data_IF_337122281320
#
_entry.id   IF_337122281320
#
_cell.length_a   1.000
_cell.length_b   1.000
_cell.length_c   1.000
_cell.angle_alpha   90.00
_cell.angle_beta   90.00
_cell.angle_gamma   90.00
#
_symmetry.space_group_name_H-M   'P 1'
#
loop_
_entity.id
_entity.type
_entity.pdbx_description
1 polymer ?
#
# COMPACT_ATOMS: atom_id res chain seq x y z
N UNK A 1 28.41 6.11 5.62
CA UNK A 1 27.75 6.69 3.75
C UNK A 1 26.59 5.54 3.41
N UNK A 2 25.38 5.72 3.54
CA UNK A 2 24.50 5.83 2.73
C UNK A 2 23.01 5.92 3.20
N UNK A 3 23.14 6.96 4.29
CA UNK A 3 22.21 7.87 4.09
C UNK A 3 22.16 8.68 2.85
N UNK A 4 21.69 8.55 1.83
CA UNK A 4 21.28 9.21 0.72
C UNK A 4 19.79 8.68 -0.04
N UNK A 5 18.94 9.48 -0.06
CA UNK A 5 17.79 9.62 -0.36
C UNK A 5 16.92 8.63 -0.43
N UNK A 6 15.96 8.50 0.57
CA UNK A 6 14.52 8.03 -0.02
C UNK A 6 14.13 8.10 -1.49
N UNK A 7 14.72 7.01 -2.16
CA UNK A 7 14.54 6.80 -3.53
C UNK A 7 12.51 7.34 -3.75
N UNK A 8 12.18 8.46 -4.64
CA UNK A 8 11.10 8.64 -4.80
C UNK A 8 10.48 7.06 -5.84
N UNK A 9 9.86 6.24 -5.41
CA UNK A 9 9.04 5.27 -5.78
C UNK A 9 7.93 5.53 -6.28
N UNK A 10 7.33 5.25 -7.23
CA UNK A 10 5.97 5.51 -7.56
C UNK A 10 5.90 3.72 -8.39
N UNK A 11 4.39 3.69 -7.52
CA UNK A 11 3.45 2.76 -8.32
C UNK A 11 2.85 3.16 -9.12
N UNK A 12 2.84 2.41 -10.91
CA UNK A 12 2.34 2.89 -12.17
C UNK A 12 1.04 1.48 -12.39
N UNK A 13 0.30 1.70 -12.06
CA UNK A 13 -0.95 1.03 -12.62
C UNK A 13 -1.82 1.18 -14.03
N UNK A 14 -1.34 0.35 -15.04
CA UNK A 14 -1.65 0.08 -16.36
C UNK A 14 -2.70 0.11 -16.82
N UNK A 15 -3.61 0.11 -15.98
CA UNK A 15 -5.35 -0.29 -16.47
C UNK A 15 -6.01 0.69 -17.48
N UNK A 16 -6.87 -0.58 -18.92
CA UNK A 16 -7.65 0.70 -19.01
C UNK A 16 -8.76 0.44 -18.60
N UNK A 17 -9.37 1.51 -17.90
CA UNK A 17 -10.29 1.19 -16.95
C UNK A 17 -12.14 1.23 -17.80
N UNK A 18 -12.36 1.52 -19.04
CA UNK A 18 -13.71 1.28 -19.97
C UNK A 18 -13.49 0.14 -19.99
N UNK A 19 -12.49 -1.08 -19.94
CA UNK A 19 -12.49 -2.28 -20.09
C UNK A 19 -11.75 -3.20 -18.95
N UNK A 20 -11.40 -2.63 -18.02
CA UNK A 20 -10.83 -2.83 -16.91
C UNK A 20 -9.68 -3.61 -17.43
N UNK A 21 -9.11 -3.97 -18.53
CA UNK A 21 -7.67 -4.62 -18.72
C UNK A 21 -6.40 -4.11 -18.69
N UNK A 22 -5.68 -4.76 -18.25
CA UNK A 22 -4.50 -4.35 -17.10
C UNK A 22 -3.34 -4.64 -18.58
N UNK A 23 -2.88 -3.75 -19.19
CA UNK A 23 -1.64 -4.08 -19.78
C UNK A 23 -0.14 -3.59 -19.28
N UNK A 24 -0.05 -3.89 -18.10
CA UNK A 24 1.21 -3.64 -17.83
C UNK A 24 2.36 -4.87 -17.76
N UNK A 25 1.96 -5.73 -17.94
CA UNK A 25 2.79 -6.76 -18.82
C UNK A 25 3.24 -6.28 -20.41
N UNK A 26 2.58 -6.00 -20.99
CA UNK A 26 2.55 -5.07 -22.42
C UNK A 26 3.34 -4.21 -22.25
N UNK A 27 3.44 -3.29 -21.67
CA UNK A 27 4.05 -2.07 -22.10
C UNK A 27 5.47 -2.07 -20.99
N UNK A 28 5.62 -3.34 -19.75
CA UNK A 28 6.63 -3.80 -18.95
C UNK A 28 7.66 -4.38 -20.09
N UNK A 29 7.04 -5.29 -20.56
CA UNK A 29 8.02 -5.79 -21.67
C UNK A 29 8.54 -4.43 -22.97
N UNK A 30 8.14 -3.57 -23.48
CA UNK A 30 8.22 -2.73 -24.15
C UNK A 30 9.42 -1.41 -23.76
N UNK A 31 9.74 -1.86 -22.34
CA UNK A 31 10.24 -1.04 -21.02
C UNK A 31 9.63 0.46 -21.16
N UNK A 32 8.42 0.45 -20.82
CA UNK A 32 7.64 1.99 -20.51
C UNK A 32 6.70 1.61 -19.46
N UNK A 33 6.41 3.00 -19.40
CA UNK A 33 5.30 2.78 -18.41
C UNK A 33 4.34 4.30 -18.35
N UNK A 34 3.13 4.02 -18.36
CA UNK A 34 2.27 4.99 -19.29
C UNK A 34 0.88 5.05 -18.43
N UNK A 35 -0.07 6.14 -18.91
CA UNK A 35 -1.56 6.44 -18.79
C UNK A 35 -2.21 6.55 -19.90
N UNK A 36 -3.23 6.44 -19.83
CA UNK A 36 -4.31 6.92 -20.47
C UNK A 36 -4.91 7.59 -20.07
N UNK A 37 -5.54 8.78 -20.65
CA UNK A 37 -6.21 9.83 -19.98
C UNK A 37 -6.62 10.60 -21.40
N UNK A 38 -7.25 10.29 -22.27
CA UNK A 38 -7.87 11.10 -23.47
C UNK A 38 -7.26 10.81 -24.95
N UNK A 39 -7.62 11.30 -25.92
CA UNK A 39 -7.42 11.59 -27.22
C UNK A 39 -6.32 12.77 -27.46
N UNK A 40 -5.98 13.69 -26.34
CA UNK A 40 -4.67 14.71 -26.69
C UNK A 40 -3.68 14.40 -26.64
N UNK A 41 -2.82 14.75 -27.42
CA UNK A 41 -1.01 14.41 -27.23
C UNK A 41 -0.47 15.11 -26.39
N UNK A 42 1.38 14.84 -26.22
CA UNK A 42 1.61 15.66 -24.86
C UNK A 42 1.70 16.97 -25.54
N UNK A 43 2.04 17.51 -26.86
CA UNK A 43 1.75 18.95 -27.42
C UNK A 43 0.73 19.84 -27.30
N UNK A 44 -0.37 18.66 -27.03
CA UNK A 44 -1.34 19.73 -26.93
C UNK A 44 -1.44 19.76 -25.34
N UNK A 45 -1.06 19.21 -24.20
CA UNK A 45 -0.88 19.46 -23.10
C UNK A 45 -0.17 20.73 -22.99
N UNK A 46 1.20 20.52 -23.68
CA UNK A 46 2.36 21.60 -23.31
C UNK A 46 1.57 22.85 -23.92
N UNK A 47 0.73 22.96 -25.00
CA UNK A 47 0.01 24.22 -25.56
C UNK A 47 -0.81 24.73 -24.79
N UNK A 48 -1.77 23.51 -23.50
CA UNK A 48 -2.19 23.58 -22.51
C UNK A 48 -1.77 25.06 -21.52
N UNK A 49 -0.55 24.52 -20.94
CA UNK A 49 0.04 24.79 -19.67
C UNK A 49 0.65 26.38 -20.65
N UNK A 50 0.86 26.73 -21.65
CA UNK A 50 1.41 27.44 -21.80
C UNK A 50 0.39 28.79 -22.12
N UNK A 51 -0.89 28.52 -22.76
CA UNK A 51 -1.72 29.27 -22.91
C UNK A 51 -2.53 30.10 -21.20
N UNK A 52 -1.81 29.57 -20.45
CA UNK A 52 -2.13 30.68 -19.23
C UNK A 52 -3.84 30.24 -18.38
N UNK A 53 -4.71 29.45 -19.38
CA UNK A 53 -6.07 29.32 -18.78
C UNK A 53 -6.04 28.20 -18.09
N UNK A 54 -7.55 27.45 -18.27
CA UNK A 54 -7.42 26.15 -17.39
C UNK A 54 -6.89 25.35 -18.20
N UNK A 55 -6.03 24.38 -17.81
CA UNK A 55 -6.00 23.11 -18.69
C UNK A 55 -6.90 21.98 -19.11
N UNK A 56 -7.88 21.92 -17.81
CA UNK A 56 -8.82 20.91 -18.53
C UNK A 56 -9.93 21.08 -19.56
N UNK A 57 -10.15 22.28 -19.04
CA UNK A 57 -10.91 22.98 -20.19
C UNK A 57 -10.08 23.29 -21.50
N UNK A 58 -8.61 23.36 -22.06
CA UNK A 58 -8.28 23.19 -23.54
C UNK A 58 -7.83 21.71 -24.15
N UNK A 59 -7.54 21.29 -22.58
CA UNK A 59 -7.68 19.26 -23.26
C UNK A 59 -8.92 19.03 -23.65
N UNK A 60 -10.10 19.46 -23.01
CA UNK A 60 -11.54 18.93 -23.10
C UNK A 60 -11.88 19.97 -24.50
N UNK A 61 -11.25 20.48 -25.32
CA UNK A 61 -11.43 21.62 -26.78
C UNK A 61 -10.44 20.60 -27.67
N UNK A 62 -10.20 19.64 -27.50
CA UNK A 62 -9.42 19.09 -28.41
C UNK A 62 -10.04 18.12 -29.22
N UNK A 63 -10.42 18.67 -30.82
CA UNK A 63 -11.46 17.79 -31.09
C UNK A 63 -11.86 16.12 -30.94
N UNK A 64 -10.71 15.45 -30.89
CA UNK A 64 -10.86 13.92 -31.10
C UNK A 64 -11.03 13.34 -29.21
N UNK A 65 -10.48 14.76 -28.39
CA UNK A 65 -11.12 14.11 -27.07
C UNK A 65 -12.81 14.57 -26.68
N UNK A 66 -12.90 15.55 -27.55
CA UNK A 66 -14.64 15.69 -27.73
C UNK A 66 -15.49 14.45 -28.01
N UNK A 67 -14.63 13.69 -29.06
CA UNK A 67 -15.25 13.16 -29.76
C UNK A 67 -15.39 11.49 -29.02
N UNK A 68 -14.65 11.95 -27.68
CA UNK A 68 -14.50 10.56 -26.73
C UNK A 68 -15.74 10.60 -25.82
N UNK A 69 -16.52 11.73 -25.79
CA UNK A 69 -17.77 12.06 -25.31
C UNK A 69 -17.45 12.38 -23.51
N UNK A 70 -18.90 12.56 -23.19
CA UNK A 70 -18.25 13.11 -21.25
C UNK A 70 -17.87 12.30 -20.78
N UNK A 71 -17.98 10.66 -20.56
CA UNK A 71 -17.10 10.09 -19.88
C UNK A 71 -15.82 9.82 -20.00
N UNK A 72 -15.32 10.17 -21.16
CA UNK A 72 -13.70 10.54 -20.87
C UNK A 72 -13.41 12.21 -20.49
N UNK A 73 -13.79 12.83 -20.19
CA UNK A 73 -13.88 14.53 -19.77
C UNK A 73 -12.60 14.46 -18.75
N UNK A 74 -11.75 15.40 -19.27
CA UNK A 74 -10.87 15.47 -18.06
C UNK A 74 -11.41 16.05 -17.03
N UNK A 75 -11.47 15.75 -15.75
CA UNK A 75 -11.56 16.17 -14.44
C UNK A 75 -10.00 16.26 -13.54
N UNK A 76 -10.67 17.29 -12.93
CA UNK A 76 -9.62 17.99 -11.53
C UNK A 76 -9.01 16.48 -10.71
N UNK A 77 -9.14 15.53 -10.74
CA UNK A 77 -8.55 14.33 -10.60
C UNK A 77 -7.92 13.58 -11.83
N UNK A 78 -8.39 13.38 -12.66
CA UNK A 78 -7.49 13.09 -14.08
C UNK A 78 -6.21 13.93 -13.91
N UNK A 79 -6.51 14.92 -14.30
CA UNK A 79 -5.15 16.03 -14.38
C UNK A 79 -4.31 16.08 -12.98
N UNK A 80 -4.79 16.06 -11.80
CA UNK A 80 -3.67 15.47 -10.68
C UNK A 80 -2.92 14.24 -11.01
N UNK A 81 -3.58 13.29 -11.45
CA UNK A 81 -2.86 12.46 -11.86
C UNK A 81 -1.69 12.51 -12.97
N UNK A 82 -2.37 13.38 -14.59
CA UNK A 82 -1.48 13.77 -15.18
C UNK A 82 0.04 14.82 -14.93
N UNK A 83 -0.59 15.27 -13.77
CA UNK A 83 0.39 16.08 -12.79
C UNK A 83 1.97 15.46 -12.77
N UNK A 84 1.06 14.45 -11.84
CA UNK A 84 2.25 13.42 -11.36
C UNK A 84 3.08 12.34 -11.82
N UNK A 85 2.20 12.64 -13.76
CA UNK A 85 3.40 11.47 -14.41
C UNK A 85 4.01 12.35 -15.30
N UNK A 86 3.51 13.62 -15.59
CA UNK A 86 4.57 14.55 -16.25
C UNK A 86 5.50 15.53 -15.74
N UNK A 87 4.97 15.24 -14.37
CA UNK A 87 5.82 16.25 -13.77
C UNK A 87 6.49 18.02 -13.50
N UNK A 88 7.90 18.01 -12.85
CA UNK A 88 8.19 18.75 -13.17
C UNK A 88 8.62 19.69 -14.77
N UNK A 89 9.03 18.89 -15.88
CA UNK A 89 9.01 18.73 -16.92
C UNK A 89 7.91 20.32 -17.09
N UNK A 90 6.91 19.78 -17.37
CA UNK A 90 5.28 20.52 -17.92
C UNK A 90 4.98 21.67 -16.39
N UNK A 91 4.89 20.68 -15.49
CA UNK A 91 4.60 21.76 -14.35
C UNK A 91 5.56 21.96 -13.07
N UNK A 92 6.49 23.10 -13.37
CA UNK A 92 7.57 23.54 -12.37
C UNK A 92 7.19 24.27 -11.42
N UNK A 93 5.86 24.55 -10.61
CA UNK A 93 5.73 25.16 -9.76
C UNK A 93 5.18 24.01 -8.82
N UNK A 94 4.97 22.79 -9.29
CA UNK A 94 3.89 21.43 -8.51
C UNK A 94 4.78 20.96 -7.13
N UNK A 95 4.68 20.50 -6.57
CA UNK A 95 4.53 20.16 -5.33
C UNK A 95 5.68 19.41 -5.36
N UNK A 96 6.42 18.09 -4.54
CA UNK A 96 7.67 17.79 -4.05
C UNK A 96 6.18 16.13 -4.27
N UNK A 97 4.93 16.46 -4.74
CA UNK A 97 4.24 15.31 -5.25
C UNK A 97 4.25 14.27 -7.02
N UNK A 98 5.57 14.45 -7.88
CA UNK A 98 5.50 14.15 -9.39
C UNK A 98 6.76 13.48 -9.27
N UNK A 99 6.66 13.17 -10.72
CA UNK A 99 7.77 12.04 -10.94
C UNK A 99 8.76 12.94 -11.57
N UNK A 100 9.96 12.63 -11.43
CA UNK A 100 11.34 13.34 -12.04
C UNK A 100 11.65 12.01 -12.63
N UNK A 101 12.83 12.72 -13.75
CA UNK A 101 13.83 11.88 -14.07
C UNK A 101 14.03 10.84 -13.50
N UNK A 102 14.69 9.41 -13.57
CA UNK A 102 15.54 8.64 -12.74
C UNK A 102 14.79 7.83 -11.39
N UNK A 103 13.42 8.88 -11.21
CA UNK A 103 12.96 8.24 -10.15
C UNK A 103 12.23 6.33 -10.49
N UNK A 104 12.35 5.77 -9.36
CA UNK A 104 12.04 4.32 -9.29
C UNK A 104 10.35 4.25 -9.59
N UNK A 105 9.97 3.20 -10.63
CA UNK A 105 8.46 2.86 -10.89
C UNK A 105 8.47 1.71 -10.34
N UNK A 106 7.11 1.22 -9.57
CA UNK A 106 6.83 -0.24 -9.52
C UNK A 106 5.45 -0.20 -10.32
N UNK A 107 5.75 -1.63 -11.34
CA UNK A 107 4.59 -1.94 -12.16
C UNK A 107 4.35 -3.68 -11.72
N UNK A 108 3.32 -3.77 -11.37
CA UNK A 108 2.90 -5.37 -10.80
C UNK A 108 1.75 -5.68 -12.20
N UNK A 109 2.29 -6.74 -12.27
CA UNK A 109 1.65 -7.42 -13.80
C UNK A 109 1.01 -9.07 -12.71
N UNK A 110 0.13 -9.60 -13.55
CA UNK A 110 0.00 -10.98 -13.90
C UNK A 110 0.14 -11.56 -15.26
N UNK A 111 1.37 -11.83 -15.04
CA UNK A 111 1.81 -12.74 -16.27
C UNK A 111 2.05 -14.28 -16.09
N UNK A 112 1.07 -15.13 -17.26
CA UNK A 112 0.75 -16.16 -17.02
C UNK A 112 0.58 -16.97 -15.72
N UNK A 113 -0.47 -16.31 -15.02
CA UNK A 113 -0.65 -17.00 -13.39
C UNK A 113 0.20 -16.57 -12.50
N UNK A 114 1.12 -15.76 -13.00
CA UNK A 114 2.18 -15.87 -12.20
C UNK A 114 2.38 -13.85 -12.21
N UNK A 115 1.87 -13.50 -10.55
CA UNK A 115 1.69 -12.18 -10.31
C UNK A 115 3.53 -11.87 -10.17
N UNK A 116 3.90 -10.56 -10.75
CA UNK A 116 5.16 -10.10 -10.62
C UNK A 116 5.40 -8.95 -9.74
N UNK A 117 6.02 -8.05 -9.38
CA UNK A 117 6.72 -6.42 -8.81
C UNK A 117 7.74 -7.10 -9.74
N UNK A 118 7.63 -5.78 -10.65
CA UNK A 118 8.01 -5.08 -11.83
C UNK A 118 9.31 -4.01 -10.97
N UNK A 119 10.41 -3.85 -11.32
CA UNK A 119 10.69 -2.50 -10.72
C UNK A 119 11.65 -1.60 -11.33
N UNK A 120 11.83 -0.48 -11.83
CA UNK A 120 12.77 0.02 -13.00
C UNK A 120 12.61 1.63 -12.98
N UNK A 121 13.95 2.05 -13.35
CA UNK A 121 14.16 3.64 -13.09
C UNK A 121 13.40 4.53 -14.53
N UNK A 122 12.83 5.47 -14.51
CA UNK A 122 12.21 6.46 -15.21
C UNK A 122 13.52 7.18 -15.77
N UNK A 123 13.49 7.20 -17.58
CA UNK A 123 14.50 7.55 -18.51
C UNK A 123 13.29 8.93 -19.22
N UNK A 124 13.99 9.95 -19.43
CA UNK A 124 13.61 10.77 -20.64
C UNK A 124 11.77 11.46 -20.07
N UNK A 125 11.97 12.59 -20.60
CA UNK A 125 10.04 13.34 -20.63
C UNK A 125 8.92 11.81 -21.16
N UNK A 126 7.95 12.20 -20.65
CA UNK A 126 6.54 11.98 -21.51
C UNK A 126 6.67 11.95 -22.61
N UNK A 127 6.14 10.96 -23.72
CA UNK A 127 6.05 11.47 -25.06
C UNK A 127 4.87 10.14 -25.52
N UNK A 128 3.87 10.65 -26.52
CA UNK A 128 3.32 9.75 -27.52
C UNK A 128 2.87 9.56 -28.49
N UNK A 129 2.91 8.32 -28.95
CA UNK A 129 2.91 8.09 -30.81
C UNK A 129 1.31 7.84 -31.29
N UNK A 130 0.91 8.11 -32.11
CA UNK A 130 -0.25 8.34 -32.52
C UNK A 130 -0.61 7.33 -33.11
N UNK A 131 0.66 6.39 -33.80
CA UNK A 131 0.54 4.91 -34.40
C UNK A 131 0.79 3.75 -33.02
N UNK A 132 0.87 3.80 -31.69
CA UNK A 132 1.23 2.94 -30.64
C UNK A 132 0.39 2.17 -30.40
N UNK A 133 0.86 0.67 -30.45
CA UNK A 133 0.05 -0.52 -30.39
C UNK A 133 -1.01 -0.55 -28.79
N UNK A 134 -0.89 0.32 -27.99
CA UNK A 134 -1.10 0.68 -26.77
C UNK A 134 -2.29 1.48 -26.99
N UNK A 135 -2.46 2.61 -28.25
CA UNK A 135 -3.55 3.52 -27.98
C UNK A 135 -4.54 2.51 -27.93
N UNK A 136 -5.67 2.75 -27.50
CA UNK A 136 -7.35 2.16 -27.34
C UNK A 136 -8.27 2.73 -27.06
N UNK A 137 -9.12 2.33 -27.68
CA UNK A 137 -10.59 2.99 -27.97
C UNK A 137 -11.31 2.53 -27.00
N UNK A 138 -12.46 3.58 -26.53
CA UNK A 138 -13.18 3.43 -25.56
C UNK A 138 -14.50 2.74 -25.72
N UNK A 139 -14.69 2.81 -27.29
CA UNK A 139 -16.35 1.89 -27.81
C UNK A 139 -16.28 2.25 -29.00
N UNK A 140 -16.86 1.59 -30.03
CA UNK A 140 -17.02 1.02 -30.87
C UNK A 140 -16.95 2.20 -31.68
N UNK A 141 -16.36 2.65 -33.18
CA UNK A 141 -16.00 4.15 -33.14
C UNK A 141 -15.50 5.59 -33.05
N UNK A 142 -15.47 5.47 -31.81
CA UNK A 142 -14.24 6.66 -31.13
C UNK A 142 -12.97 6.56 -31.49
N UNK A 143 -13.09 7.37 -31.59
CA UNK A 143 -11.28 8.03 -31.41
C UNK A 143 -10.38 6.93 -30.66
N UNK A 144 -9.12 6.87 -30.54
CA UNK A 144 -8.48 6.07 -29.94
C UNK A 144 -7.85 7.20 -28.85
N UNK A 145 -8.14 6.59 -27.04
CA UNK A 145 -7.04 7.55 -25.98
C UNK A 145 -5.29 6.95 -26.51
N UNK A 146 -4.46 8.09 -26.48
CA UNK A 146 -3.02 7.98 -27.05
C UNK A 146 -2.70 7.64 -25.68
N UNK A 147 -1.80 6.58 -25.45
CA UNK A 147 -0.73 6.29 -24.74
C UNK A 147 0.23 7.23 -24.61
N UNK A 148 0.48 7.88 -23.00
CA UNK A 148 1.71 8.66 -23.23
C UNK A 148 2.20 7.82 -22.05
N UNK A 149 3.43 7.95 -22.08
CA UNK A 149 4.24 6.58 -21.72
C UNK A 149 6.41 7.46 -21.77
N UNK A 150 6.84 6.98 -20.84
CA UNK A 150 8.06 7.28 -20.39
C UNK A 150 8.76 5.91 -20.69
N UNK A 151 10.23 5.64 -20.64
CA UNK A 151 11.08 5.08 -20.85
C UNK A 151 11.83 4.38 -19.78
N UNK A 152 11.93 3.06 -19.14
CA UNK A 152 11.98 2.83 -18.07
C UNK A 152 13.49 1.85 -18.37
N UNK A 153 14.71 2.10 -17.59
CA UNK A 153 16.05 1.53 -17.88
C UNK A 153 16.09 0.65 -16.26
N UNK A 154 17.29 0.30 -16.23
CA UNK A 154 17.57 -0.90 -14.64
C UNK A 154 16.57 -1.84 -14.21
N UNK A 155 15.82 -2.31 -15.25
CA UNK A 155 14.26 -3.30 -14.86
C UNK A 155 14.67 -4.36 -14.37
N UNK A 156 13.95 -4.64 -12.88
CA UNK A 156 14.26 -6.13 -12.57
C UNK A 156 12.71 -6.47 -12.04
N UNK A 157 12.76 -7.69 -12.11
CA UNK A 157 10.96 -8.04 -12.47
C UNK A 157 11.48 -9.22 -10.79
N UNK A 158 10.43 -9.47 -10.08
CA UNK A 158 10.74 -10.55 -8.62
C UNK A 158 9.08 -11.28 -8.65
N UNK A 159 9.47 -12.45 -9.29
CA UNK A 159 7.74 -13.57 -8.82
C UNK A 159 6.94 -12.77 -7.67
N UNK A 160 6.01 -12.50 -7.10
CA UNK A 160 5.57 -12.27 -5.72
C UNK A 160 5.58 -13.43 -5.09
N UNK A 161 5.47 -14.69 -5.62
CA UNK A 161 5.56 -16.10 -5.22
C UNK A 161 6.09 -16.48 -4.52
N UNK A 162 7.61 -16.16 -4.76
CA UNK A 162 8.75 -15.87 -4.37
C UNK A 162 9.25 -15.14 -3.17
N UNK A 163 8.58 -14.31 -2.78
CA UNK A 163 9.21 -13.19 -1.72
C UNK A 163 8.19 -13.35 -0.82
N UNK A 164 8.72 -12.69 0.63
CA UNK A 164 8.03 -12.81 2.02
C UNK A 164 6.09 -12.25 1.45
N UNK A 165 6.10 -12.54 2.13
CA UNK A 165 3.83 -12.78 2.04
C UNK A 165 3.63 -11.32 2.05
N UNK A 166 4.58 -10.17 3.10
CA UNK A 166 4.03 -9.02 2.67
C UNK A 166 4.22 -8.06 1.83
N UNK A 167 4.92 -8.68 0.50
CA UNK A 167 5.30 -7.72 -0.18
C UNK A 167 4.13 -8.03 -1.07
N UNK A 168 2.73 -9.36 -0.76
CA UNK A 168 1.56 -9.26 -1.71
C UNK A 168 0.59 -8.05 -1.44
N UNK A 169 1.19 -7.38 -0.47
CA UNK A 169 0.29 -5.89 -0.10
C UNK A 169 0.67 -4.72 -0.91
N UNK A 170 1.83 -4.55 -1.79
CA UNK A 170 2.33 -4.31 -2.83
C UNK A 170 1.49 -3.41 -4.29
N UNK A 171 0.85 -5.01 -4.57
CA UNK A 171 -0.01 -4.72 -5.79
C UNK A 171 -1.53 -3.71 -5.60
N UNK A 172 -1.42 -3.59 -3.94
CA UNK A 172 -2.66 -3.29 -3.55
C UNK A 172 -2.74 -1.74 -2.83
N UNK A 173 -1.33 -1.59 -2.69
CA UNK A 173 -0.96 0.30 -2.06
C UNK A 173 -1.67 0.99 -3.29
N UNK A 174 -2.40 2.02 -2.59
CA UNK A 174 -2.97 3.09 -3.47
C UNK A 174 -3.94 2.90 -4.57
N UNK A 175 -4.85 1.69 -4.29
CA UNK A 175 -6.12 1.34 -4.69
C UNK A 175 -7.16 1.91 -5.93
N UNK A 176 -7.02 3.17 -5.52
CA UNK A 176 -7.53 4.41 -6.12
C UNK A 176 -7.30 4.92 -7.26
N UNK A 177 -6.18 4.78 -7.77
CA UNK A 177 -5.42 5.67 -8.56
C UNK A 177 -4.62 4.77 -9.62
N UNK A 178 -4.05 5.59 -10.50
CA UNK A 178 -3.08 4.77 -11.40
C UNK A 178 -1.90 5.15 -10.99
N UNK A 179 -1.44 6.51 -9.94
CA UNK A 179 -0.23 6.95 -10.31
C UNK A 179 0.07 7.04 -8.83
N UNK A 180 1.07 6.44 -7.50
CA UNK A 180 1.01 6.72 -6.53
C UNK A 180 2.04 6.70 -6.10
N UNK A 181 2.98 7.87 -5.20
CA UNK A 181 3.91 7.22 -4.44
C UNK A 181 3.75 6.69 -3.20
N UNK A 182 4.94 5.42 -3.19
CA UNK A 182 5.19 4.94 -1.97
C UNK A 182 5.62 5.65 -0.59
N UNK A 183 5.31 5.72 0.52
CA UNK A 183 5.13 5.76 1.69
C UNK A 183 5.39 5.42 2.71
N UNK A 184 6.05 5.49 3.98
CA UNK A 184 6.20 4.89 5.31
C UNK A 184 6.81 3.61 5.19
N UNK A 185 6.25 2.61 5.59
CA UNK A 185 6.62 0.92 5.03
C UNK A 185 6.72 0.58 3.71
N UNK A 186 5.82 0.65 3.26
CA UNK A 186 5.70 0.09 1.78
C UNK A 186 6.74 0.46 0.98
N UNK A 187 7.53 1.56 1.28
CA UNK A 187 8.60 2.55 0.41
C UNK A 187 9.63 1.28 0.74
N UNK A 188 9.73 1.58 2.25
CA UNK A 188 10.76 0.58 3.08
C UNK A 188 11.02 -0.49 2.27
N UNK A 189 10.22 -1.00 2.14
CA UNK A 189 9.89 -2.55 1.35
C UNK A 189 10.40 -2.63 -0.22
N UNK A 190 9.84 -1.61 -0.33
CA UNK A 190 10.22 -0.92 -2.54
C UNK A 190 11.70 -1.12 -2.52
N UNK A 191 12.44 -0.14 -1.54
CA UNK A 191 13.85 0.11 -1.19
C UNK A 191 14.43 -1.02 -1.48
N UNK A 192 14.29 -2.20 -0.49
CA UNK A 192 14.94 -3.64 -0.63
C UNK A 192 14.89 -4.08 -2.05
N UNK A 193 13.70 -4.20 -2.80
CA UNK A 193 13.37 -4.51 -4.19
C UNK A 193 15.11 -3.69 -5.13
N UNK A 194 14.69 -2.52 -4.55
CA UNK A 194 15.85 -1.53 -5.22
C UNK A 194 17.41 -1.74 -5.31
N UNK A 195 17.75 -1.96 -4.33
CA UNK A 195 18.85 -2.34 -3.68
C UNK A 195 19.34 -3.80 -3.73
N UNK A 196 18.45 -4.96 -4.12
CA UNK A 196 18.55 -5.97 -4.54
C UNK A 196 18.58 -6.61 -5.82
N UNK A 197 19.17 -7.08 -6.42
CA UNK A 197 19.37 -7.83 -7.76
C UNK A 197 18.24 -9.00 -8.13
N UNK A 198 18.67 -9.68 -7.43
CA UNK A 198 17.57 -11.19 -7.10
C UNK A 198 16.53 -11.86 -6.06
N UNK A 199 15.89 -12.29 -6.08
CA UNK A 199 14.60 -12.79 -5.40
C UNK A 199 15.90 -13.21 -3.74
N UNK A 200 17.00 -14.07 -4.58
CA UNK A 200 17.30 -14.35 -3.07
C UNK A 200 18.13 -13.60 -1.81
N UNK A 201 18.83 -12.69 -3.03
CA UNK A 201 19.27 -11.33 -1.90
C UNK A 201 17.94 -10.25 -1.08
N UNK A 202 17.09 -10.60 -1.64
CA UNK A 202 15.87 -10.13 -1.05
C UNK A 202 15.23 -10.45 0.47
N UNK A 203 15.63 -12.33 0.02
CA UNK A 203 14.95 -13.17 1.11
C UNK A 203 15.57 -12.81 2.37
N UNK A 204 17.43 -13.14 1.66
CA UNK A 204 18.86 -13.10 2.78
C UNK A 204 18.47 -11.14 3.50
N UNK A 205 18.15 -10.58 3.08
CA UNK A 205 17.98 -9.28 3.17
C UNK A 205 17.03 -8.75 4.35
N UNK A 206 15.71 -9.79 3.84
CA UNK A 206 15.17 -10.13 5.18
C UNK A 206 15.11 -10.90 6.30
N UNK A 207 15.71 -12.20 6.07
CA UNK A 207 16.12 -12.94 7.05
C UNK A 207 17.21 -12.41 8.01
N UNK A 208 18.16 -11.62 7.83
CA UNK A 208 18.85 -11.05 8.61
C UNK A 208 18.61 -9.98 9.12
N UNK A 209 17.25 -9.48 9.18
CA UNK A 209 16.91 -7.76 9.80
C UNK A 209 16.36 -8.94 11.45
N UNK A 210 16.47 -7.99 12.57
CA UNK A 210 15.76 -8.48 13.47
C UNK A 210 14.24 -8.56 13.38
N UNK A 211 13.74 -8.77 14.50
CA UNK A 211 11.74 -8.53 14.66
C UNK A 211 11.38 -7.57 14.74
N UNK A 212 12.08 -6.35 15.23
CA UNK A 212 11.89 -5.54 15.41
C UNK A 212 11.69 -4.64 14.05
N UNK A 213 13.26 -4.67 13.07
CA UNK A 213 12.48 -4.38 11.96
C UNK A 213 11.96 -4.83 10.46
N UNK A 214 11.45 -6.06 11.30
CA UNK A 214 10.35 -6.71 10.32
C UNK A 214 9.14 -6.29 10.94
N UNK A 215 8.89 -6.41 12.00
CA UNK A 215 7.96 -5.14 12.51
C UNK A 215 7.51 -4.22 12.00
N UNK A 216 8.65 -2.92 11.71
CA UNK A 216 8.57 -2.29 11.30
C UNK A 216 8.13 -2.11 9.97
N UNK A 217 8.85 -2.91 9.26
CA UNK A 217 8.64 -2.79 7.34
C UNK A 217 7.10 -3.20 7.30
N UNK A 218 6.59 -3.95 8.22
CA UNK A 218 5.01 -4.93 7.84
C UNK A 218 3.85 -3.67 8.13
N UNK A 219 4.31 -2.77 9.18
CA UNK A 219 3.28 -1.85 9.92
C UNK A 219 2.47 -1.81 10.55
N UNK A 220 1.20 -1.31 11.41
CA UNK A 220 0.70 -1.35 12.45
C UNK A 220 -0.33 -2.76 12.28
N UNK A 221 -0.60 -2.96 11.38
CA UNK A 221 -1.64 -4.35 11.03
C UNK A 221 -0.72 -5.63 11.33
N UNK A 222 0.21 -6.02 11.37
CA UNK A 222 1.26 -6.65 12.07
C UNK A 222 1.12 -7.09 13.15
N UNK A 223 1.48 -5.72 14.02
CA UNK A 223 1.48 -6.06 15.21
C UNK A 223 -0.28 -6.53 16.02
N UNK A 224 -1.11 -5.97 15.18
CA UNK A 224 -2.29 -6.82 15.56
C UNK A 224 -2.62 -8.25 15.30
N UNK A 225 -2.09 -8.74 13.71
CA UNK A 225 -1.91 -9.90 14.11
C UNK A 225 -1.50 -11.03 14.74
N UNK A 226 -0.26 -10.48 15.46
CA UNK A 226 0.71 -10.61 16.36
C UNK A 226 0.09 -10.89 17.49
N UNK A 227 -0.75 -9.85 18.29
CA UNK A 227 -1.15 -10.05 18.78
C UNK A 227 -2.48 -10.89 19.07
N UNK A 228 -3.29 -10.58 18.03
CA UNK A 228 -4.46 -11.82 17.75
C UNK A 228 -3.47 -13.72 18.20
N UNK A 229 -2.44 -13.77 17.50
CA UNK A 229 -1.53 -15.13 17.70
C UNK A 229 -1.59 -15.22 19.05
N UNK A 230 -1.35 -14.43 19.94
CA UNK A 230 -0.84 -14.31 20.79
C UNK A 230 -2.05 -14.50 21.84
N UNK A 231 -3.19 -14.08 21.73
CA UNK A 231 -4.52 -14.62 22.50
C UNK A 231 -5.05 -15.61 22.09
N UNK A 232 -4.81 -16.27 20.61
CA UNK A 232 -4.92 -17.64 20.06
C UNK A 232 -4.33 -18.23 21.24
N UNK A 233 -2.71 -18.56 21.17
CA UNK A 233 -1.81 -19.20 21.58
C UNK A 233 -1.99 -19.45 23.20
N UNK A 234 -2.20 -18.25 23.59
CA UNK A 234 -1.74 -18.38 25.50
C UNK A 234 -3.43 -17.76 25.85
N UNK A 235 -3.85 -17.47 25.39
CA UNK A 235 -5.37 -17.43 25.68
C UNK A 235 -6.73 -18.27 25.27
N UNK A 236 -6.35 -19.05 24.47
CA UNK A 236 -8.00 -20.05 24.15
C UNK A 236 -8.38 -19.27 23.07
N UNK A 237 -7.68 -18.43 22.73
CA UNK A 237 -9.07 -17.25 22.07
C UNK A 237 -9.51 -18.03 20.50
N UNK A 238 -11.34 -17.77 20.18
CA UNK A 238 -10.87 -17.81 19.11
C UNK A 238 -12.12 -16.64 18.76
N UNK A 239 -11.19 -16.01 17.40
CA UNK A 239 -13.00 -15.06 16.93
C UNK A 239 -13.89 -15.03 16.89
N UNK A 240 -14.51 -14.08 17.24
CA UNK A 240 -16.21 -14.07 16.33
C UNK A 240 -16.18 -13.68 15.10
N UNK A 241 -17.27 -13.64 14.03
CA UNK A 241 -17.39 -13.33 13.00
C UNK A 241 -17.27 -11.71 13.25
N UNK A 242 -17.41 -11.15 13.96
CA UNK A 242 -17.08 -9.75 14.57
C UNK A 242 -15.60 -9.01 14.67
N UNK A 243 -14.63 -9.44 14.55
CA UNK A 243 -13.22 -9.63 14.89
C UNK A 243 -12.95 -8.92 13.74
N UNK A 244 -13.20 -8.97 12.42
CA UNK A 244 -12.66 -9.03 11.29
C UNK A 244 -12.98 -7.94 10.62
N UNK A 245 -12.02 -6.71 10.74
CA UNK A 245 -11.78 -5.36 9.60
C UNK A 245 -12.77 -3.98 10.51
N UNK A 246 -12.72 -3.68 11.72
CA UNK A 246 -13.38 -2.60 12.34
C UNK A 246 -13.97 -2.60 12.64
N UNK A 247 -15.52 -3.66 12.65
CA UNK A 247 -16.52 -3.51 13.19
C UNK A 247 -17.16 -3.26 14.18
N UNK A 248 -15.88 -3.53 15.10
CA UNK A 248 -16.33 -3.00 16.80
C UNK A 248 -15.17 -1.54 16.98
N UNK A 249 -16.26 0.08 17.37
CA UNK A 249 -15.44 1.02 16.83
C UNK A 249 -14.13 0.82 18.07
N UNK A 250 -14.23 0.53 19.15
CA UNK A 250 -13.35 0.47 20.50
C UNK A 250 -13.00 -0.48 20.13
N UNK A 251 -12.51 -1.75 19.80
CA UNK A 251 -12.31 -2.92 19.83
C UNK A 251 -11.59 -3.56 18.47
N UNK A 252 -10.29 -3.60 18.09
CA UNK A 252 -9.91 -4.24 17.35
C UNK A 252 -9.90 -6.01 17.21
N UNK A 253 -10.49 -6.72 18.15
CA UNK A 253 -10.61 -8.07 18.49
C UNK A 253 -12.35 -8.22 19.48
N UNK A 254 -12.83 -9.18 19.42
CA UNK A 254 -13.68 -9.41 19.93
C UNK A 254 -13.67 -11.39 19.80
N UNK A 255 -13.79 -12.43 21.18
CA UNK A 255 -13.83 -13.69 20.54
C UNK A 255 -14.29 -13.96 21.99
N UNK A 256 -14.29 -15.48 21.60
CA UNK A 256 -14.42 -16.24 23.21
C UNK A 256 -13.20 -17.27 23.30
N UNK A 257 -12.86 -17.72 24.67
CA UNK A 257 -12.01 -18.53 24.75
C UNK A 257 -12.69 -19.80 25.06
N UNK A 258 -12.17 -20.80 23.94
CA UNK A 258 -12.50 -22.00 23.44
C UNK A 258 -13.40 -22.98 24.62
N UNK A 259 -12.55 -22.33 26.19
CA UNK A 259 -12.64 -24.01 27.07
C UNK A 259 -13.70 -23.67 27.76
N UNK A 260 -14.07 -22.51 28.02
CA UNK A 260 -15.35 -21.81 29.03
C UNK A 260 -16.35 -21.38 28.63
N UNK A 261 -15.82 -20.13 27.07
CA UNK A 261 -16.64 -19.16 26.20
C UNK A 261 -17.25 -18.07 27.07
N UNK A 262 -15.98 -17.41 27.84
CA UNK A 262 -15.74 -16.48 28.19
C UNK A 262 -15.34 -15.37 27.27
N UNK A 263 -16.37 -14.18 27.05
CA UNK A 263 -15.89 -13.40 26.09
C UNK A 263 -14.25 -12.75 26.30
N UNK A 264 -13.63 -12.27 25.27
CA UNK A 264 -12.63 -12.06 25.29
C UNK A 264 -12.91 -10.45 23.97
N UNK A 265 -12.23 -9.63 24.52
CA UNK A 265 -12.14 -8.61 23.77
C UNK A 265 -11.01 -7.88 23.80
N UNK A 266 -9.93 -7.43 22.89
CA UNK A 266 -8.78 -6.50 22.60
C UNK A 266 -8.51 -5.21 22.27
N UNK A 267 -7.90 -4.53 22.15
CA UNK A 267 -7.03 -3.61 21.17
C UNK A 267 -6.07 -3.57 21.05
N UNK A 268 -5.30 -2.89 20.18
CA UNK A 268 -4.12 -2.82 19.71
C UNK A 268 -3.47 -1.56 19.67
N UNK A 269 -2.77 -1.44 19.95
CA UNK A 269 -2.28 0.47 19.46
C UNK A 269 -0.36 -0.02 18.84
N UNK A 270 -0.28 0.53 17.99
CA UNK A 270 1.46 0.11 17.66
C UNK A 270 1.83 1.47 17.16
N UNK A 271 2.40 2.45 18.54
CA UNK A 271 2.90 3.64 18.25
C UNK A 271 4.15 3.25 19.21
N UNK A 272 4.97 3.41 18.79
CA UNK A 272 6.68 3.22 19.37
C UNK A 272 6.95 3.86 20.54
N UNK A 273 5.98 5.03 21.14
CA UNK A 273 6.26 6.32 21.92
C UNK A 273 4.97 5.54 23.11
N UNK A 274 5.22 5.80 24.45
CA UNK A 274 4.08 5.49 24.94
C UNK A 274 3.03 6.47 24.84
N UNK A 275 1.41 5.67 24.87
CA UNK A 275 0.54 6.66 24.22
C UNK A 275 -0.28 6.32 25.83
N UNK A 276 -1.48 7.28 25.97
CA UNK A 276 -2.77 7.28 26.86
C UNK A 276 -3.95 6.09 26.43
N UNK A 277 -4.26 5.22 27.22
CA UNK A 277 -5.05 4.69 26.48
C UNK A 277 -6.49 5.88 26.24
N UNK A 278 -7.02 5.01 25.59
CA UNK A 278 -8.49 5.98 24.76
C UNK A 278 -9.64 6.01 25.35
N UNK A 279 -10.18 7.29 25.89
CA UNK A 279 -11.44 7.40 26.49
C UNK A 279 -12.21 6.35 26.48
N UNK A 280 -12.55 5.97 25.27
CA UNK A 280 -13.37 5.81 23.89
C UNK A 280 -12.72 4.09 24.32
N UNK A 281 -12.16 3.25 24.39
CA UNK A 281 -11.69 2.29 24.81
C UNK A 281 -12.06 2.14 26.28
N UNK A 282 -11.85 3.01 27.29
CA UNK A 282 -12.40 2.76 28.47
C UNK A 282 -13.76 2.80 28.50
N UNK A 283 -14.19 3.35 27.87
CA UNK A 283 -16.00 3.66 28.54
C UNK A 283 -16.46 2.37 27.41
N UNK A 284 -16.17 1.90 26.55
CA UNK A 284 -16.56 0.12 25.68
C UNK A 284 -16.21 -0.91 26.91
N UNK A 285 -14.82 -0.85 27.86
CA UNK A 285 -15.02 -1.58 28.04
C UNK A 285 -15.35 -2.14 29.94
N UNK A 286 -15.64 -0.94 30.37
CA UNK A 286 -16.48 -0.67 31.40
C UNK A 286 -18.04 -0.91 31.22
N UNK A 287 -18.51 -0.60 29.89
CA UNK A 287 -19.72 -1.18 29.41
C UNK A 287 -19.66 -2.75 29.46
N UNK A 288 -18.77 -3.17 28.52
CA UNK A 288 -18.78 -4.41 28.45
C UNK A 288 -18.41 -5.54 29.92
N UNK A 289 -17.97 -4.99 30.65
CA UNK A 289 -17.52 -5.36 32.59
C UNK A 289 -19.03 -5.44 32.97
N UNK A 290 -19.62 -4.33 32.88
CA UNK A 290 -21.09 -4.10 33.34
C UNK A 290 -22.01 -4.96 32.80
N UNK A 291 -21.88 -5.21 31.47
CA UNK A 291 -23.40 -6.06 30.68
C UNK A 291 -22.73 -7.83 30.92
N UNK A 292 -21.39 -7.73 31.03
CA UNK A 292 -20.50 -9.50 31.28
C UNK A 292 -19.44 -9.05 32.12
N UNK A 293 -20.00 -9.26 33.34
CA UNK A 293 -18.80 -8.96 34.50
C UNK A 293 -17.28 -10.02 34.48
N UNK A 294 -17.63 -11.11 33.73
CA UNK A 294 -17.06 -12.05 33.44
C UNK A 294 -15.90 -12.04 32.32
N UNK A 295 -16.67 -10.92 31.68
CA UNK A 295 -15.29 -10.65 29.90
C UNK A 295 -14.04 -10.66 29.83
N UNK A 296 -13.41 -11.13 29.82
CA UNK A 296 -11.77 -10.45 29.42
C UNK A 296 -11.30 -9.53 28.80
N UNK A 297 -10.64 -8.47 29.24
CA UNK A 297 -10.07 -7.19 28.28
C UNK A 297 -8.66 -7.04 28.19
N UNK A 298 -8.00 -6.97 26.74
CA UNK A 298 -6.84 -7.07 26.71
C UNK A 298 -6.33 -5.60 25.95
N UNK A 299 -4.88 -5.16 26.47
CA UNK A 299 -4.29 -3.89 25.84
C UNK A 299 -3.02 -4.06 25.29
N UNK A 300 -3.05 -4.30 23.91
CA UNK A 300 -1.76 -4.42 23.47
C UNK A 300 -1.28 -3.10 22.74
N UNK A 301 -0.78 -2.47 23.84
CA UNK A 301 0.36 -1.27 23.55
C UNK A 301 1.68 -1.60 22.78
N UNK A 302 2.06 -0.90 21.55
CA UNK A 302 3.63 -1.42 21.57
C UNK A 302 4.50 -0.67 22.27
N UNK A 303 4.60 0.63 22.18
CA UNK A 303 5.49 1.77 22.89
C UNK A 303 5.34 1.26 24.90
N UNK A 304 4.29 0.51 25.21
CA UNK A 304 3.66 1.17 26.57
C UNK A 304 2.30 2.04 27.09
N UNK A 305 1.66 1.89 27.93
CA UNK A 305 1.12 3.14 28.02
C UNK A 305 1.93 3.84 29.09
N UNK A 306 1.54 5.63 28.82
CA UNK A 306 1.89 6.65 29.96
C UNK A 306 1.39 5.88 31.12
N UNK A 307 -0.09 5.76 31.56
CA UNK A 307 -1.00 5.71 32.78
C UNK A 307 -1.29 4.31 32.41
N UNK A 308 -0.91 3.51 33.52
CA UNK A 308 -1.65 1.79 33.76
C UNK A 308 -3.22 2.07 33.68
N UNK A 309 -4.65 1.36 32.62
CA UNK A 309 -5.57 1.22 33.16
C UNK A 309 -5.59 0.51 34.35
N UNK A 310 -6.63 0.88 35.19
CA UNK A 310 -7.17 0.17 36.39
C UNK A 310 -7.00 -1.37 35.70
N UNK A 311 -7.36 -2.12 36.95
CA UNK A 311 -7.14 -3.76 36.81
C UNK A 311 -8.86 -4.13 36.74
N UNK A 312 -9.58 -3.29 37.17
CA UNK A 312 -11.22 -3.42 36.82
C UNK A 312 -11.58 -3.24 35.64
N UNK A 313 -10.92 -2.61 34.25
CA UNK A 313 -11.40 -2.56 33.21
C UNK A 313 -10.59 -3.06 32.16
N UNK A 314 -8.96 -3.53 32.36
CA UNK A 314 -8.52 -4.00 31.51
C UNK A 314 -7.90 -5.54 32.61
N UNK A 315 -7.93 -6.55 32.17
CA UNK A 315 -7.60 -8.02 32.55
C UNK A 315 -6.00 -7.87 32.58
N UNK A 316 -5.29 -7.41 31.54
CA UNK A 316 -3.81 -7.89 31.26
C UNK A 316 -3.20 -6.73 29.97
N UNK A 317 -1.87 -5.75 30.10
CA UNK A 317 -1.84 -5.12 29.02
C UNK A 317 -0.23 -5.68 29.04
N UNK A 318 -0.32 -5.95 27.54
CA UNK A 318 1.04 -6.94 26.43
C UNK A 318 1.59 -6.13 25.75
N UNK A 319 2.60 -5.07 26.06
CA UNK A 319 3.66 -4.29 25.52
C UNK A 319 4.53 -5.37 24.23
N UNK A 320 5.12 -4.57 23.78
CA UNK A 320 6.41 -5.03 22.94
C UNK A 320 7.56 -6.15 23.71
N UNK A 321 7.67 -5.06 25.00
CA UNK A 321 8.60 -6.04 25.93
C UNK A 321 7.78 -8.06 25.92
N UNK A 322 6.83 -7.30 26.80
CA UNK A 322 6.33 -8.74 27.41
C UNK A 322 5.94 -9.81 26.07
N UNK A 323 5.67 -9.41 24.80
CA UNK A 323 5.89 -9.94 23.85
C UNK A 323 6.79 -10.60 23.08
N UNK A 324 8.12 -10.18 23.26
CA UNK A 324 9.15 -9.95 22.75
C UNK A 324 9.99 -11.38 24.36
N UNK A 325 9.26 -11.37 25.54
CA UNK A 325 9.58 -12.08 26.56
C UNK A 325 8.73 -13.22 26.18
N UNK A 326 7.24 -13.95 25.38
CA UNK A 326 6.48 -15.14 24.88
C UNK A 326 7.15 -14.96 23.99
N UNK A 327 8.12 -14.27 23.07
CA UNK A 327 8.62 -15.21 21.80
C UNK A 327 10.00 -16.35 22.38
N UNK A 328 10.02 -15.41 23.55
CA UNK A 328 11.77 -16.81 23.54
C UNK A 328 11.43 -18.06 23.86
N UNK A 329 9.96 -18.56 24.41
CA UNK A 329 9.19 -19.27 25.23
C UNK A 329 9.20 -20.32 23.71
N UNK A 330 9.03 -21.61 24.45
CA UNK A 330 8.89 -22.57 23.16
C UNK A 330 7.78 -22.40 22.04
N UNK A 331 6.75 -21.98 22.99
CA UNK A 331 5.43 -21.81 22.31
C UNK A 331 5.34 -20.24 21.12
N UNK A 332 5.92 -19.45 21.66
CA UNK A 332 6.65 -18.20 20.96
C UNK A 332 7.24 -18.22 19.85
N UNK A 333 8.70 -19.29 19.72
CA UNK A 333 9.52 -19.76 19.13
C UNK A 333 9.10 -20.52 17.77
N UNK A 334 8.05 -21.79 18.27
CA UNK A 334 7.26 -22.02 16.73
C UNK A 334 5.96 -21.11 16.53
N UNK A 335 5.64 -20.16 16.83
CA UNK A 335 4.86 -19.39 16.52
C UNK A 335 5.58 -18.73 15.82
N UNK A 336 6.82 -17.84 15.96
CA UNK A 336 7.38 -16.88 14.85
C UNK A 336 7.79 -17.49 13.82
N UNK A 337 8.53 -18.67 14.35
CA UNK A 337 9.04 -20.05 13.07
C UNK A 337 8.13 -19.82 11.96
N UNK A 338 6.51 -19.93 12.05
CA UNK A 338 5.69 -20.05 11.00
C UNK A 338 5.57 -18.69 10.60
N UNK A 339 4.93 -17.90 11.63
CA UNK A 339 4.84 -16.30 10.94
C UNK A 339 5.84 -15.89 10.37
N UNK A 340 7.26 -15.76 10.49
CA UNK A 340 7.80 -15.51 9.47
C UNK A 340 8.21 -16.87 8.09
N UNK A 341 7.70 -17.75 8.21
CA UNK A 341 8.13 -18.83 7.11
C UNK A 341 7.46 -18.30 6.17
N UNK A 342 5.59 -17.67 6.09
CA UNK A 342 5.21 -17.32 4.72
C UNK A 342 5.73 -15.53 4.56
#
# INVERSE_FOLDING_TARGET
MKDQLLQRTWRVRMKYSPKEIDFSSEAWKRAEVGIWYGAWSVDDLGTAIRSGGSIEDHLNCVPAQQELGKEAQITKTTLDTITRFFGKQFFVNADNDVMLENDWVVVCSNDSNQKTIHLGRLKGEPKDDSNHELNKSPHDNAPKELWKFREVIDRKSFPLSALPDFYRLIPQYGRQGNIFQFRGNYLKAVNILARCGTVTEVQNEFRTMDDNQRLDLMGPEVWEAMCLGYLIRMKNFVPTGVSAGGTLKDFDMAGCNWKDGVKIYAQCKKDQDPKEVEEGFYAAADDVKRVTPNAKIYYFPYGNCLTSPPARVVDEIINLKSMQDWFRTEEGEKYLKLFWAC
#
